data_IF_175394306680
#
_entry.id   IF_175394306680
#
_cell.length_a   1.000
_cell.length_b   1.000
_cell.length_c   1.000
_cell.angle_alpha   90.00
_cell.angle_beta   90.00
_cell.angle_gamma   90.00
#
_symmetry.space_group_name_H-M   'P 1'
#
loop_
_entity.id
_entity.type
_entity.pdbx_description
1 polymer ?
#
# COMPACT_ATOMS: atom_id res chain seq x y z
N UNK A 1 15.56 -14.02 -17.27
CA UNK A 1 14.93 -12.85 -16.15
C UNK A 1 14.84 -13.37 -14.91
N UNK A 2 14.77 -13.20 -13.89
CA UNK A 2 14.02 -13.72 -12.22
C UNK A 2 13.19 -13.41 -12.19
N UNK A 3 12.28 -14.39 -11.86
CA UNK A 3 10.55 -13.57 -12.03
C UNK A 3 10.33 -13.19 -10.61
N UNK A 4 10.90 -13.31 -9.52
CA UNK A 4 11.24 -12.93 -8.26
C UNK A 4 11.12 -11.26 -7.72
N UNK A 5 10.99 -10.19 -8.84
CA UNK A 5 10.54 -8.62 -8.56
C UNK A 5 9.25 -8.43 -8.83
N UNK A 6 8.71 -9.42 -9.68
CA UNK A 6 7.98 -9.21 -9.41
C UNK A 6 6.93 -9.35 -8.77
N UNK A 7 6.60 -10.44 -8.03
CA UNK A 7 5.91 -11.01 -6.52
C UNK A 7 6.23 -10.04 -5.19
N UNK A 8 7.29 -9.75 -5.39
CA UNK A 8 7.39 -8.70 -4.04
C UNK A 8 7.31 -7.39 -4.34
N UNK A 9 7.40 -6.84 -5.60
CA UNK A 9 6.71 -5.98 -6.15
C UNK A 9 5.35 -5.91 -6.13
N UNK A 10 4.74 -6.70 -6.45
CA UNK A 10 3.21 -6.80 -6.33
C UNK A 10 2.54 -7.08 -4.53
N UNK A 11 3.49 -7.48 -3.51
CA UNK A 11 3.07 -7.69 -2.29
C UNK A 11 3.38 -6.49 -1.64
N UNK A 12 4.30 -5.41 -2.13
CA UNK A 12 4.19 -3.95 -1.73
C UNK A 12 3.79 -3.09 -2.25
N UNK A 13 2.86 -3.34 -3.25
CA UNK A 13 1.57 -2.48 -4.33
C UNK A 13 0.78 -2.81 -3.09
N UNK A 14 0.03 -4.27 -2.41
CA UNK A 14 -0.81 -4.68 -2.16
C UNK A 14 -1.01 -3.50 -0.44
N UNK A 15 0.03 -3.23 0.32
CA UNK A 15 0.46 -2.93 1.67
C UNK A 15 0.34 -0.91 0.98
N UNK A 16 0.85 -0.79 0.07
CA UNK A 16 0.35 0.65 -0.19
C UNK A 16 -0.88 1.12 -0.36
N UNK A 17 -1.47 0.30 -1.10
CA UNK A 17 -3.02 0.33 -1.39
C UNK A 17 -3.97 0.53 -0.24
N UNK A 18 -3.42 -0.87 1.12
CA UNK A 18 -3.82 -0.54 2.23
C UNK A 18 -3.64 0.35 3.37
N UNK A 19 -2.31 1.10 3.42
CA UNK A 19 -1.95 2.07 4.06
C UNK A 19 -2.19 3.49 3.38
N UNK A 20 -2.81 3.97 1.55
CA UNK A 20 -3.45 4.88 1.36
C UNK A 20 -5.06 4.40 1.76
N UNK A 21 -5.87 3.41 1.65
CA UNK A 21 -7.13 3.67 1.98
C UNK A 21 -7.35 3.58 3.35
N UNK A 22 -6.41 3.31 4.07
CA UNK A 22 -6.70 3.64 5.43
C UNK A 22 -6.75 5.33 5.67
N UNK A 23 -5.92 5.91 4.96
CA UNK A 23 -5.97 7.65 5.14
C UNK A 23 -6.51 7.98 4.21
N UNK A 24 -7.23 7.69 3.15
CA UNK A 24 -8.54 7.96 2.07
C UNK A 24 -9.87 8.14 3.37
N UNK A 25 -9.83 6.86 4.01
CA UNK A 25 -11.06 6.63 4.40
C UNK A 25 -10.96 7.49 6.09
N UNK A 26 -10.10 8.22 6.39
CA UNK A 26 -9.68 9.34 7.63
C UNK A 26 -9.71 10.58 6.95
N UNK A 27 -10.02 10.89 5.70
CA UNK A 27 -10.29 12.27 5.22
C UNK A 27 -9.09 12.61 4.30
N UNK A 28 -8.14 11.65 4.31
CA UNK A 28 -7.03 12.20 3.89
C UNK A 28 -6.44 11.21 2.26
N UNK A 29 -7.24 11.82 1.11
CA UNK A 29 -7.01 11.40 -0.08
C UNK A 29 -5.17 11.45 -0.93
N UNK A 30 -4.82 10.51 -1.71
CA UNK A 30 -3.76 10.50 -1.91
C UNK A 30 -3.02 11.48 -2.50
N UNK A 31 -3.75 12.33 -3.13
CA UNK A 31 -3.33 13.61 -3.98
C UNK A 31 -3.53 14.90 -2.78
N UNK A 32 -3.36 14.56 -1.42
CA UNK A 32 -3.78 15.72 -0.56
C UNK A 32 -2.13 16.56 -0.62
N UNK A 33 -2.42 17.77 -0.10
CA UNK A 33 -1.36 18.50 -0.55
C UNK A 33 -0.48 18.05 0.83
N UNK A 34 0.98 18.72 0.72
CA UNK A 34 2.03 18.05 1.49
C UNK A 34 1.89 18.94 2.69
N UNK A 35 0.89 20.43 3.07
CA UNK A 35 0.52 21.67 3.96
C UNK A 35 -1.17 20.98 3.61
N UNK A 36 -1.87 20.98 4.58
CA UNK A 36 -3.05 21.15 4.54
C UNK A 36 -3.92 21.77 5.70
N UNK A 37 -3.99 23.29 4.69
CA UNK A 37 -5.21 24.38 5.62
C UNK A 37 -5.98 24.20 6.06
N UNK A 38 -7.08 23.21 5.40
CA UNK A 38 -8.39 22.96 5.73
C UNK A 38 -8.56 21.43 5.70
N UNK A 39 -8.87 21.00 6.88
CA UNK A 39 -8.85 19.13 6.96
C UNK A 39 -10.74 18.77 6.70
N UNK A 40 -11.46 20.02 7.08
CA UNK A 40 -12.67 19.51 6.75
C UNK A 40 -13.15 19.71 5.37
N UNK A 41 -12.75 20.64 4.49
CA UNK A 41 -12.97 20.68 3.08
C UNK A 41 -12.32 19.12 2.20
N UNK A 42 -10.89 18.96 2.80
CA UNK A 42 -10.11 17.85 2.30
C UNK A 42 -11.23 16.75 2.77
N UNK A 43 -11.27 16.36 4.31
CA UNK A 43 -12.56 14.98 4.49
C UNK A 43 -13.77 14.92 3.29
N UNK A 44 -14.47 16.41 3.01
CA UNK A 44 -15.56 16.32 2.65
C UNK A 44 -15.44 16.03 0.61
N UNK A 45 -14.37 16.11 0.36
CA UNK A 45 -14.11 14.92 -1.11
C UNK A 45 -14.21 13.94 -1.29
N UNK A 46 -14.64 13.55 -2.45
CA UNK A 46 -14.71 11.86 -2.89
C UNK A 46 -13.38 11.11 -2.35
N UNK A 47 -14.23 10.16 -1.48
CA UNK A 47 -13.09 8.94 -1.40
C UNK A 47 -13.21 8.43 -2.50
N UNK A 48 -11.76 8.31 -2.97
CA UNK A 48 -11.40 7.37 -4.50
C UNK A 48 -10.38 6.03 -3.51
N UNK A 49 -10.62 4.63 -3.46
CA UNK A 49 -10.09 3.63 -3.01
C UNK A 49 -9.31 3.42 -3.77
N UNK A 50 -7.90 3.57 -3.39
CA UNK A 50 -7.01 2.46 -4.38
C UNK A 50 -7.18 0.91 -4.85
N UNK A 51 -6.86 0.72 -5.59
CA UNK A 51 -6.86 -1.17 -6.41
C UNK A 51 -5.76 -1.34 -6.67
N UNK A 52 -5.25 -2.42 -6.38
CA UNK A 52 -3.91 -2.87 -6.95
C UNK A 52 -4.27 -3.40 -8.25
N UNK A 53 -3.03 -2.83 -9.08
CA UNK A 53 -3.20 -3.03 -10.83
C UNK A 53 -4.09 -4.44 -11.51
N UNK A 54 -4.47 -4.18 -12.40
CA UNK A 54 -4.82 -5.73 -13.42
C UNK A 54 -3.82 -6.68 -13.11
N UNK A 55 -2.17 -6.45 -13.59
CA UNK A 55 -1.12 -7.04 -13.74
C UNK A 55 -1.30 -7.79 -12.71
N UNK A 56 -1.23 -7.88 -11.05
CA UNK A 56 -1.04 -8.54 -10.58
C UNK A 56 -2.02 -9.88 -10.00
N UNK A 57 -3.22 -9.39 -10.66
CA UNK A 57 -4.17 -10.64 -10.64
C UNK A 57 -3.43 -12.07 -11.87
N UNK A 58 -2.57 -12.14 -12.42
CA UNK A 58 -1.81 -12.29 -12.95
C UNK A 58 -0.33 -13.58 -12.39
N UNK A 59 -0.28 -12.37 -11.27
CA UNK A 59 1.28 -12.95 -10.58
C UNK A 59 0.89 -13.93 -9.70
N UNK A 60 1.73 -14.96 -9.64
CA UNK A 60 2.00 -16.04 -8.98
C UNK A 60 2.28 -15.84 -7.48
N UNK A 61 1.92 -16.80 -6.30
CA UNK A 61 2.42 -16.01 -4.93
C UNK A 61 3.79 -16.16 -4.99
N UNK A 62 4.67 -15.84 -4.19
CA UNK A 62 5.92 -15.93 -3.31
C UNK A 62 6.03 -17.94 -3.00
N UNK A 63 6.75 -18.75 -3.74
CA UNK A 63 6.93 -19.70 -3.41
C UNK A 63 7.37 -20.30 -1.90
N UNK A 64 8.46 -19.41 -1.69
CA UNK A 64 8.51 -19.26 0.01
C UNK A 64 8.75 -17.85 0.45
N UNK A 65 8.01 -17.35 1.35
CA UNK A 65 7.43 -16.67 2.46
C UNK A 65 8.45 -16.17 2.61
N UNK A 66 8.78 -14.84 2.07
CA UNK A 66 9.71 -13.99 2.63
C UNK A 66 9.35 -13.19 4.57
N UNK A 67 10.32 -12.96 4.67
CA UNK A 67 10.36 -12.22 6.06
C UNK A 67 10.94 -10.62 5.83
N UNK A 68 9.68 -9.54 5.96
CA UNK A 68 10.30 -8.55 6.55
C UNK A 68 10.63 -7.90 7.90
N UNK A 69 12.00 -7.66 7.79
CA UNK A 69 12.30 -6.89 9.22
C UNK A 69 11.94 -6.16 9.80
N UNK A 70 12.17 -5.60 11.04
CA UNK A 70 11.69 -4.72 11.68
C UNK A 70 12.63 -3.65 11.78
N UNK A 71 12.63 -2.27 12.17
CA UNK A 71 13.65 -1.37 12.15
C UNK A 71 15.14 -1.87 12.80
N UNK A 72 15.14 -2.67 13.96
CA UNK A 72 16.34 -3.71 14.10
C UNK A 72 16.75 -4.86 13.25
N UNK A 73 16.23 -5.65 12.18
CA UNK A 73 16.42 -6.48 11.56
C UNK A 73 15.92 -7.47 11.86
N UNK A 74 15.17 -7.79 12.80
CA UNK A 74 14.39 -8.72 13.94
C UNK A 74 13.43 -9.41 13.38
N UNK A 75 13.24 -10.68 13.14
CA UNK A 75 11.81 -11.24 13.19
C UNK A 75 10.64 -10.97 14.11
N UNK A 76 9.62 -9.97 13.94
CA UNK A 76 8.30 -9.34 14.62
C UNK A 76 7.18 -11.13 14.97
N UNK A 77 7.61 -12.01 15.79
CA UNK A 77 6.31 -12.42 16.14
C UNK A 77 5.30 -11.88 15.86
N UNK A 78 4.78 -13.03 15.63
CA UNK A 78 3.07 -12.77 15.17
C UNK A 78 2.21 -12.51 16.50
#
# INVERSE_FOLDING_TARGET
>A
MSYRSFEILGGLTEILCHSFNRLINLGLPRDSPPIVGDFTALAALPKVLECPPEWLANVQPLLEAVFVPNGKGERVAE
#
